data_IF_610156075858
#
_entry.id   IF_610156075858
#
_cell.length_a   1.000
_cell.length_b   1.000
_cell.length_c   1.000
_cell.angle_alpha   90.00
_cell.angle_beta   90.00
_cell.angle_gamma   90.00
#
_symmetry.space_group_name_H-M   'P 1'
#
loop_
_entity.id
_entity.type
_entity.pdbx_description
1 polymer ?
#
# COMPACT_ATOMS: atom_id res chain seq x y z
N UNK A 1 -16.38 1.79 32.53
CA UNK A 1 -15.81 0.56 31.78
C UNK A 1 -16.98 -0.02 31.28
N UNK A 2 -17.39 0.00 30.14
CA UNK A 2 -17.62 -0.82 28.81
C UNK A 2 -17.30 0.05 27.83
N UNK A 3 -16.17 -0.84 27.34
CA UNK A 3 -15.20 -0.77 26.01
C UNK A 3 -16.11 -1.83 25.16
N UNK A 4 -17.03 -1.08 23.61
CA UNK A 4 -17.86 -2.00 23.03
C UNK A 4 -16.49 -2.57 22.19
N UNK A 5 -16.60 -4.32 22.55
CA UNK A 5 -16.34 -5.09 21.85
C UNK A 5 -16.22 -4.95 20.41
N UNK A 6 -15.96 -4.18 19.61
CA UNK A 6 -15.74 -4.16 18.46
C UNK A 6 -14.60 -3.89 17.49
N UNK A 7 -13.34 -4.60 18.19
CA UNK A 7 -12.40 -4.52 17.59
C UNK A 7 -11.31 -5.41 17.42
N UNK A 8 -12.50 -6.51 16.71
CA UNK A 8 -12.00 -8.18 16.78
C UNK A 8 -12.58 -8.66 15.36
N UNK A 9 -12.87 -7.82 14.31
CA UNK A 9 -12.94 -8.57 13.00
C UNK A 9 -12.13 -8.14 12.16
N UNK A 10 -11.26 -8.88 11.87
CA UNK A 10 -10.21 -9.49 11.00
C UNK A 10 -8.76 -8.70 11.18
N UNK A 11 -7.84 -9.15 11.97
CA UNK A 11 -6.39 -9.45 12.10
C UNK A 11 -6.49 -10.29 10.53
N UNK A 12 -6.26 -9.57 9.55
CA UNK A 12 -6.00 -10.65 8.11
C UNK A 12 -4.97 -10.73 8.26
N UNK A 13 -5.54 -12.53 8.13
CA UNK A 13 -4.26 -13.57 7.96
C UNK A 13 -3.43 -13.10 6.50
N UNK A 14 -2.71 -12.49 6.94
CA UNK A 14 -1.61 -11.78 5.83
C UNK A 14 -0.98 -13.14 5.13
N UNK A 15 -0.84 -13.16 3.74
CA UNK A 15 0.00 -14.33 3.19
C UNK A 15 0.92 -13.38 2.14
N UNK A 16 2.22 -14.09 3.11
CA UNK A 16 3.41 -13.31 2.17
C UNK A 16 3.04 -13.69 0.33
N UNK A 17 3.23 -12.53 -0.06
CA UNK A 17 3.77 -12.38 -1.52
C UNK A 17 5.06 -12.55 -1.97
N UNK A 18 5.55 -13.82 -2.86
CA UNK A 18 6.82 -13.96 -3.00
C UNK A 18 7.58 -12.96 -3.71
N UNK A 19 6.66 -12.31 -5.26
CA UNK A 19 7.69 -10.45 -5.40
C UNK A 19 8.01 -9.79 -4.30
N UNK A 20 6.57 -9.65 -3.75
CA UNK A 20 6.82 -8.40 -2.37
C UNK A 20 8.25 -8.72 -1.20
N UNK A 21 8.24 -10.01 -0.96
CA UNK A 21 9.29 -10.71 0.06
C UNK A 21 10.67 -10.39 -0.85
N UNK A 22 10.71 -10.54 -2.13
CA UNK A 22 12.14 -10.54 -2.77
C UNK A 22 12.70 -8.91 -2.62
N UNK A 23 11.70 -8.01 -2.90
CA UNK A 23 12.05 -6.58 -2.94
C UNK A 23 12.07 -6.25 -1.38
N UNK A 24 11.08 -6.83 -0.62
CA UNK A 24 11.66 -6.83 0.86
C UNK A 24 13.20 -6.82 1.20
N UNK A 25 13.83 -8.60 1.02
CA UNK A 25 15.03 -8.72 1.07
C UNK A 25 16.25 -7.91 0.35
N UNK A 26 15.97 -8.03 -0.69
CA UNK A 26 16.75 -7.49 -1.76
C UNK A 26 16.59 -6.20 -2.44
N UNK A 27 15.62 -4.87 -1.91
CA UNK A 27 15.53 -3.77 -2.52
C UNK A 27 16.56 -3.24 -1.41
N UNK A 28 16.65 -1.83 -2.35
CA UNK A 28 17.72 -0.72 -1.69
C UNK A 28 16.44 0.62 -1.14
N UNK A 29 16.69 1.00 0.17
CA UNK A 29 16.39 1.95 0.71
C UNK A 29 16.75 3.32 0.44
N UNK A 30 15.91 4.54 0.23
CA UNK A 30 16.30 5.84 -0.21
C UNK A 30 17.47 6.37 0.56
N UNK A 31 17.52 5.91 1.52
CA UNK A 31 18.81 6.16 2.31
C UNK A 31 20.39 6.12 1.89
N UNK A 32 20.13 4.87 1.59
CA UNK A 32 21.59 4.42 0.62
C UNK A 32 21.63 4.80 -0.82
N UNK A 33 20.30 4.68 -1.53
CA UNK A 33 20.91 5.22 -2.90
C UNK A 33 20.83 6.84 -3.00
N UNK A 34 20.57 7.54 -1.80
CA UNK A 34 20.62 8.93 -1.71
C UNK A 34 21.88 9.29 -1.46
N UNK A 35 22.60 8.63 -0.61
CA UNK A 35 24.07 8.33 -0.25
C UNK A 35 24.78 8.10 -1.35
N UNK A 36 24.36 7.12 -2.11
CA UNK A 36 25.49 6.62 -3.29
C UNK A 36 25.29 7.33 -4.54
N UNK A 37 24.25 8.12 -4.51
CA UNK A 37 24.60 9.24 -5.80
C UNK A 37 24.65 10.42 -5.54
N UNK A 38 24.75 11.27 -3.75
CA UNK A 38 25.63 12.43 -3.51
C UNK A 38 24.07 13.19 -3.43
N UNK A 39 22.42 12.97 -3.99
CA UNK A 39 21.69 13.67 -3.29
C UNK A 39 20.91 13.95 -1.73
N UNK A 40 20.62 14.59 -1.57
CA UNK A 40 20.01 15.44 -0.37
C UNK A 40 18.60 15.20 -0.47
N UNK A 41 17.92 14.97 -0.97
CA UNK A 41 16.37 15.03 -0.95
C UNK A 41 15.80 13.78 0.44
N UNK A 42 15.55 14.12 1.01
CA UNK A 42 14.57 13.61 2.28
C UNK A 42 13.86 12.63 2.14
N UNK A 43 12.99 12.66 0.91
CA UNK A 43 12.26 11.30 0.36
C UNK A 43 12.77 11.34 -0.98
N UNK A 44 12.56 9.89 -1.27
CA UNK A 44 12.60 9.65 -2.99
C UNK A 44 11.90 10.28 -3.83
N UNK A 45 12.13 10.74 -5.20
CA UNK A 45 11.24 11.80 -5.73
C UNK A 45 10.13 10.80 -6.24
N UNK A 46 10.02 8.97 -6.14
CA UNK A 46 9.15 8.65 -5.80
C UNK A 46 7.82 8.50 -5.13
N UNK A 47 8.26 9.14 -4.03
CA UNK A 47 7.28 9.36 -2.91
C UNK A 47 6.15 10.07 -3.02
N UNK A 48 6.03 11.35 -4.05
CA UNK A 48 5.46 12.02 -4.56
C UNK A 48 4.17 11.82 -5.60
N UNK A 49 4.70 10.69 -6.21
CA UNK A 49 3.69 9.58 -6.87
C UNK A 49 2.91 8.76 -5.80
N UNK A 50 3.56 7.87 -5.28
CA UNK A 50 2.92 7.29 -4.27
C UNK A 50 2.08 7.89 -3.80
N UNK A 51 1.81 9.16 -3.06
CA UNK A 51 1.29 9.79 -2.16
C UNK A 51 -0.03 10.72 -3.72
N UNK A 52 0.34 10.10 -4.48
CA UNK A 52 -1.19 11.06 -5.59
C UNK A 52 -1.65 9.34 -5.83
N UNK A 53 -1.03 8.50 -6.24
CA UNK A 53 -1.81 7.36 -5.77
C UNK A 53 -2.75 6.84 -4.96
N UNK A 54 -2.03 6.89 -3.63
CA UNK A 54 -2.81 6.67 -2.64
C UNK A 54 -4.03 7.91 -2.33
N UNK A 55 -3.91 8.81 -3.03
CA UNK A 55 -5.45 9.97 -2.77
C UNK A 55 -6.37 9.34 -3.69
N UNK A 56 -5.99 8.95 -5.69
CA UNK A 56 -6.77 8.64 -6.21
C UNK A 56 -7.36 7.47 -5.92
N UNK A 57 -6.63 6.34 -5.19
CA UNK A 57 -7.02 5.53 -4.76
C UNK A 57 -8.54 5.37 -3.56
N UNK A 58 -8.05 6.49 -2.71
CA UNK A 58 -8.51 6.91 -1.82
C UNK A 58 -9.92 8.21 -1.93
N UNK A 59 -9.80 9.22 -3.04
CA UNK A 59 -11.02 9.47 -3.27
C UNK A 59 -10.32 10.81 -4.40
N UNK A 60 -11.14 10.49 -5.60
CA UNK A 60 -11.66 11.78 -6.49
C UNK A 60 -12.40 12.42 -5.57
N UNK A 61 -11.91 13.76 -5.32
CA UNK A 61 -12.81 14.82 -3.97
C UNK A 61 -14.03 15.11 -4.34
N UNK A 62 -15.11 14.22 -5.31
CA UNK A 62 -16.36 14.82 -5.29
C UNK A 62 -16.68 13.21 -5.56
N UNK A 63 -16.57 11.95 -4.77
CA UNK A 63 -17.08 10.76 -5.39
C UNK A 63 -17.81 9.91 -4.27
N UNK A 64 -18.49 8.60 -4.69
CA UNK A 64 -19.45 7.95 -4.55
C UNK A 64 -18.64 6.90 -2.80
N UNK A 65 -17.30 6.94 -3.08
CA UNK A 65 -15.89 5.95 -2.16
C UNK A 65 -16.11 6.82 -0.85
N UNK A 66 -16.06 8.59 -0.31
CA UNK A 66 -16.19 9.02 0.80
C UNK A 66 -17.32 9.12 1.37
N UNK A 67 -18.75 9.02 0.20
CA UNK A 67 -20.07 8.91 0.64
C UNK A 67 -20.28 7.13 1.23
N UNK A 68 -19.55 6.19 0.86
CA UNK A 68 -19.80 4.98 1.06
C UNK A 68 -19.06 4.64 2.41
N UNK A 69 -17.93 5.17 2.39
CA UNK A 69 -17.14 4.95 3.59
C UNK A 69 -18.01 5.33 5.05
N UNK A 70 -18.40 6.93 4.88
CA UNK A 70 -19.28 7.99 5.76
C UNK A 70 -20.57 6.92 6.29
N UNK A 71 -21.48 6.25 4.79
CA UNK A 71 -22.25 5.13 5.68
C UNK A 71 -21.58 4.10 6.35
N UNK A 72 -20.70 3.20 5.92
CA UNK A 72 -19.93 2.59 6.71
C UNK A 72 -19.90 3.01 8.25
N UNK A 73 -19.31 4.02 8.58
CA UNK A 73 -18.93 4.57 9.70
C UNK A 73 -20.38 5.03 10.71
N UNK A 74 -21.52 5.36 9.72
CA UNK A 74 -22.81 5.45 10.29
C UNK A 74 -23.23 3.83 10.51
N UNK A 75 -23.14 2.87 10.39
CA UNK A 75 -23.69 1.93 10.49
C UNK A 75 -24.50 1.50 9.30
N UNK A 76 -24.90 2.11 8.13
CA UNK A 76 -25.40 1.82 7.37
C UNK A 76 -25.49 1.42 6.40
N UNK A 77 -23.97 0.78 6.28
CA UNK A 77 -23.65 -0.57 5.58
C UNK A 77 -22.55 -0.85 5.73
N UNK A 78 -22.03 -2.23 5.47
CA UNK A 78 -21.37 -3.12 6.15
C UNK A 78 -20.39 -2.82 5.36
N UNK A 79 -18.87 -3.32 5.90
CA UNK A 79 -17.55 -3.09 5.67
C UNK A 79 -17.51 -3.55 3.99
N UNK A 80 -17.81 -5.00 4.10
CA UNK A 80 -17.37 -5.64 3.25
C UNK A 80 -18.64 -5.40 1.91
N UNK A 81 -19.43 -4.68 2.28
CA UNK A 81 -20.42 -4.36 1.18
C UNK A 81 -20.03 -2.52 0.39
N UNK A 82 -18.67 -2.34 0.12
CA UNK A 82 -18.14 -1.16 -0.13
C UNK A 82 -18.38 -1.74 -1.22
N UNK A 83 -18.91 -0.55 -2.47
CA UNK A 83 -18.48 -0.43 -3.81
C UNK A 83 -17.41 0.67 -3.94
N UNK A 84 -16.24 0.42 -4.06
CA UNK A 84 -15.00 0.91 -4.29
C UNK A 84 -13.58 -0.20 -3.72
N UNK A 85 -13.20 -0.39 -5.11
CA UNK A 85 -12.05 -1.73 -4.79
C UNK A 85 -11.08 -1.29 -3.44
N UNK A 86 -10.47 -0.34 -3.17
CA UNK A 86 -9.58 0.16 -1.41
C UNK A 86 -10.21 1.45 -1.06
N UNK A 87 -10.73 1.71 -0.37
CA UNK A 87 -11.25 2.68 0.67
C UNK A 87 -10.49 3.43 0.80
N UNK A 88 -10.29 4.74 1.86
CA UNK A 88 -9.20 5.07 2.50
C UNK A 88 -8.69 4.66 3.69
N UNK A 89 -10.43 4.29 4.51
CA UNK A 89 -9.96 4.06 6.07
C UNK A 89 -9.37 2.63 6.07
N UNK A 90 -10.05 1.70 4.79
CA UNK A 90 -9.53 0.42 4.88
C UNK A 90 -8.05 0.06 4.73
N UNK A 91 -7.84 1.14 3.60
CA UNK A 91 -5.97 1.29 3.01
C UNK A 91 -5.54 1.43 3.98
N UNK A 92 -5.95 2.50 5.35
CA UNK A 92 -4.63 2.85 6.58
C UNK A 92 -4.78 1.79 7.24
N UNK A 93 -5.94 1.14 7.92
CA UNK A 93 -5.89 -0.20 8.59
C UNK A 93 -4.94 -1.19 7.81
N UNK A 94 -5.47 -1.50 6.96
CA UNK A 94 -4.18 -2.52 6.03
C UNK A 94 -3.07 -2.19 6.35
N UNK A 95 -2.48 -0.97 6.08
CA UNK A 95 -1.43 -0.34 5.82
C UNK A 95 -0.76 -0.41 7.19
N UNK A 96 -1.73 0.00 8.16
CA UNK A 96 -1.01 -0.37 9.84
C UNK A 96 -1.08 -1.72 10.14
N UNK A 97 -1.93 -2.39 10.00
CA UNK A 97 -1.47 -4.58 10.30
C UNK A 97 -0.28 -5.04 9.52
N UNK A 98 -0.09 -3.96 8.14
CA UNK A 98 0.74 -5.07 7.04
C UNK A 98 2.44 -4.23 7.68
N UNK A 99 2.14 -3.07 8.03
CA UNK A 99 3.65 -2.29 8.52
C UNK A 99 4.01 -2.84 10.08
N UNK A 100 3.09 -3.30 10.97
CA UNK A 100 3.44 -4.08 12.43
C UNK A 100 3.80 -5.47 12.09
N UNK A 101 3.43 -5.96 11.28
CA UNK A 101 3.27 -7.51 10.79
C UNK A 101 4.43 -8.08 9.96
N UNK A 102 4.21 -7.96 8.06
CA UNK A 102 5.44 -8.28 7.50
C UNK A 102 6.20 -7.88 7.13
N UNK A 103 5.74 -6.66 7.08
CA UNK A 103 6.62 -5.09 6.61
C UNK A 103 7.35 -4.53 7.51
N UNK A 104 7.46 -5.15 8.97
CA UNK A 104 8.12 -4.33 10.23
C UNK A 104 9.35 -3.67 10.18
N UNK A 105 10.19 -4.74 9.61
CA UNK A 105 11.74 -4.36 9.18
C UNK A 105 11.70 -3.15 8.08
N UNK A 106 10.97 -3.12 7.27
CA UNK A 106 11.29 -2.02 5.89
C UNK A 106 10.92 -0.74 6.40
N UNK A 107 12.09 0.20 6.36
CA UNK A 107 12.05 1.75 6.43
C UNK A 107 10.68 2.41 5.79
N UNK A 108 10.07 3.48 6.35
CA UNK A 108 9.43 4.52 5.26
C UNK A 108 10.59 5.39 4.31
N UNK A 109 10.41 5.58 3.40
CA UNK A 109 8.54 5.51 3.01
C UNK A 109 8.49 3.93 2.01
N UNK A 110 9.26 3.27 1.67
CA UNK A 110 9.12 2.06 1.00
C UNK A 110 8.67 0.86 1.92
N UNK A 111 7.74 0.76 3.31
CA UNK A 111 7.45 0.27 3.32
C UNK A 111 5.57 -0.21 3.09
N UNK A 112 5.30 1.79 3.04
CA UNK A 112 4.44 2.31 2.75
C UNK A 112 4.00 1.96 1.32
N UNK A 113 4.90 2.02 -0.12
CA UNK A 113 4.86 0.99 -1.28
C UNK A 113 4.56 -0.32 -1.01
N UNK A 114 5.23 -0.87 -0.55
CA UNK A 114 5.25 -2.20 0.23
C UNK A 114 3.43 -2.92 0.81
N UNK A 115 3.31 -2.38 1.82
CA UNK A 115 1.88 -2.28 2.32
C UNK A 115 0.63 -1.98 1.08
N UNK A 116 0.79 -1.10 0.32
CA UNK A 116 -0.48 -0.31 -0.54
C UNK A 116 -0.21 -1.84 -1.48
N UNK A 117 1.14 -2.20 -2.04
CA UNK A 117 1.09 -2.74 -3.38
C UNK A 117 0.79 -4.85 -2.55
N UNK A 118 0.86 -4.63 -1.91
CA UNK A 118 0.14 -6.19 -0.65
C UNK A 118 -1.37 -6.28 -1.16
N UNK A 119 -1.91 -4.74 -1.01
CA UNK A 119 -3.19 -4.58 -0.12
C UNK A 119 -3.90 -4.48 -1.72
N UNK A 120 -3.62 -4.10 -2.85
CA UNK A 120 -4.08 -4.27 -4.13
C UNK A 120 -3.75 -5.62 -4.91
N UNK A 121 -2.86 -6.42 -4.40
CA UNK A 121 -2.29 -7.78 -4.94
C UNK A 121 -3.37 -8.73 -4.18
N UNK A 122 -3.53 -8.48 -2.92
CA UNK A 122 -4.86 -9.45 -2.20
C UNK A 122 -5.91 -9.25 -2.55
N UNK A 123 -6.49 -8.15 -3.24
CA UNK A 123 -7.86 -7.70 -3.92
C UNK A 123 -8.10 -7.93 -5.50
N UNK A 124 -6.82 -8.62 -6.22
CA UNK A 124 -6.69 -9.16 -7.39
C UNK A 124 -6.78 -7.68 -8.14
N UNK A 125 -6.36 -6.57 -7.92
CA UNK A 125 -6.47 -5.43 -8.60
C UNK A 125 -4.78 -5.41 -9.23
N UNK A 126 -3.95 -6.08 -8.67
CA UNK A 126 -2.68 -5.99 -9.79
C UNK A 126 -2.38 -7.44 -9.34
N UNK A 127 -1.87 -8.03 -10.93
CA UNK A 127 -1.61 -9.33 -10.93
C UNK A 127 0.07 -9.39 -10.36
N UNK A 128 0.72 -10.52 -9.72
CA UNK A 128 2.41 -9.88 -9.17
C UNK A 128 2.89 -10.71 -10.34
N UNK A 129 2.55 -11.69 -11.22
CA UNK A 129 3.53 -11.54 -12.20
C UNK A 129 3.84 -10.64 -13.44
N UNK A 130 2.30 -9.92 -13.57
CA UNK A 130 2.39 -8.88 -14.61
C UNK A 130 3.38 -7.70 -13.77
N UNK A 131 3.22 -7.29 -12.44
CA UNK A 131 3.80 -6.60 -11.96
C UNK A 131 5.59 -6.86 -11.49
N UNK A 132 5.88 -8.36 -11.96
CA UNK A 132 7.31 -8.54 -11.86
C UNK A 132 7.99 -8.35 -13.09
N UNK A 133 6.57 -8.91 -14.13
CA UNK A 133 7.41 -8.38 -15.92
C UNK A 133 7.21 -7.05 -16.45
N UNK A 134 6.48 -6.18 -15.22
CA UNK A 134 6.79 -4.50 -15.56
C UNK A 134 7.58 -4.13 -14.75
N UNK A 135 8.20 -4.90 -13.81
CA UNK A 135 9.31 -3.96 -13.21
C UNK A 135 10.77 -4.65 -13.74
N UNK A 136 10.85 -5.59 -14.54
CA UNK A 136 12.00 -6.05 -15.36
C UNK A 136 11.98 -5.13 -16.95
N UNK A 137 10.92 -4.85 -17.47
CA UNK A 137 10.74 -4.14 -18.22
C UNK A 137 11.09 -2.72 -18.12
N UNK A 138 10.80 -1.72 -16.88
CA UNK A 138 11.22 -0.69 -16.48
C UNK A 138 13.26 -0.64 -16.53
N UNK A 139 13.60 -2.03 -15.66
CA UNK A 139 14.91 -2.07 -15.51
C UNK A 139 15.42 -1.83 -16.62
N UNK A 140 15.33 -3.29 -17.54
CA UNK A 140 15.74 -2.94 -18.91
C UNK A 140 15.92 -1.65 -19.33
N UNK A 141 14.85 -0.87 -19.70
CA UNK A 141 14.70 0.59 -20.32
C UNK A 141 15.87 1.38 -19.92
N UNK A 142 16.07 1.06 -18.41
CA UNK A 142 16.53 2.46 -17.74
C UNK A 142 18.04 2.23 -17.29
N UNK A 143 18.39 0.59 -17.98
CA UNK A 143 20.32 0.01 -18.43
C UNK A 143 20.37 0.17 -19.56
N UNK A 144 19.02 0.01 -20.44
CA UNK A 144 19.99 0.02 -22.15
C UNK A 144 20.61 1.08 -22.66
N UNK A 145 22.02 0.97 -22.71
CA UNK A 145 22.63 1.82 -23.26
C UNK A 145 23.02 1.77 -23.86
#
# INVERSE_FOLDING_TARGET
MNASAGAADGAANWTPVPLLEEIKEHGRVWEDLANQYGVTNPDPPWKTSLDGICEALAAGSCSSVAAAEKRWLDGKVDRASLDSPLPLLERRWEEDELSETLYQDVPFPERQLLCLAHSLIKRGLVNPDELAARMKAVHERLTAT
#
